data_IF_988987770048
#
_entry.id   IF_988987770048
#
_cell.length_a   1.000
_cell.length_b   1.000
_cell.length_c   1.000
_cell.angle_alpha   90.00
_cell.angle_beta   90.00
_cell.angle_gamma   90.00
#
_symmetry.space_group_name_H-M   'P 1'
#
loop_
_entity.id
_entity.type
_entity.pdbx_description
1 polymer ?
#
# COMPACT_ATOMS: atom_id res chain seq x y z
N UNK A 1 16.66 -24.80 -7.83
CA UNK A 1 17.35 -23.76 -8.22
C UNK A 1 18.26 -22.89 -7.26
N UNK A 2 19.21 -22.81 -8.18
CA UNK A 2 20.55 -21.19 -7.23
C UNK A 2 20.12 -20.01 -7.80
N UNK A 3 19.53 -19.82 -5.86
CA UNK A 3 18.30 -18.62 -5.91
C UNK A 3 19.34 -17.20 -5.93
N UNK A 4 20.56 -17.31 -5.40
CA UNK A 4 21.29 -16.12 -6.01
C UNK A 4 21.45 -15.97 -7.12
N UNK A 5 22.21 -16.86 -8.59
CA UNK A 5 21.76 -16.65 -10.08
C UNK A 5 20.68 -16.01 -10.24
N UNK A 6 19.47 -16.52 -9.41
CA UNK A 6 18.14 -15.87 -10.09
C UNK A 6 17.85 -14.86 -10.06
N UNK A 7 18.70 -13.76 -8.96
CA UNK A 7 18.50 -12.61 -8.29
C UNK A 7 19.44 -12.05 -9.48
N UNK A 8 20.54 -12.31 -9.05
CA UNK A 8 21.34 -11.76 -10.00
C UNK A 8 21.09 -11.62 -11.73
N UNK A 9 20.18 -12.59 -11.92
CA UNK A 9 19.48 -12.61 -13.56
C UNK A 9 18.96 -11.30 -13.60
N UNK A 10 17.34 -11.40 -12.84
CA UNK A 10 16.26 -10.99 -12.65
C UNK A 10 16.42 -9.73 -12.66
N UNK A 11 16.63 -9.26 -11.14
CA UNK A 11 16.79 -7.88 -10.85
C UNK A 11 17.16 -6.79 -11.35
N UNK A 12 18.27 -7.14 -12.01
CA UNK A 12 19.20 -5.47 -12.96
C UNK A 12 17.62 -5.62 -14.21
N UNK A 13 17.34 -6.81 -14.80
CA UNK A 13 16.46 -6.42 -16.12
C UNK A 13 14.83 -6.15 -15.14
N UNK A 14 14.79 -6.32 -14.50
CA UNK A 14 13.30 -5.29 -13.82
C UNK A 14 13.40 -3.89 -13.44
N UNK A 15 14.51 -3.87 -12.50
CA UNK A 15 15.28 -2.30 -12.09
C UNK A 15 15.64 -1.47 -13.68
N UNK A 16 15.53 -2.13 -14.78
CA UNK A 16 16.07 -1.02 -15.53
C UNK A 16 14.95 -1.02 -16.73
N UNK A 17 13.39 -1.28 -16.01
CA UNK A 17 12.16 -1.17 -17.01
C UNK A 17 11.37 -0.62 -15.56
N UNK A 18 11.52 0.55 -15.30
CA UNK A 18 10.98 1.21 -13.97
C UNK A 18 9.90 1.87 -14.82
N UNK A 19 8.32 1.45 -14.51
CA UNK A 19 6.88 2.39 -15.52
C UNK A 19 6.36 2.85 -14.05
N UNK A 20 6.12 3.65 -14.21
CA UNK A 20 4.70 4.66 -13.42
C UNK A 20 3.74 3.90 -13.41
N UNK A 21 2.96 4.30 -12.31
CA UNK A 21 1.30 3.42 -12.35
C UNK A 21 0.45 3.57 -13.07
N UNK A 22 -0.02 2.16 -13.83
CA UNK A 22 -1.03 2.09 -14.56
C UNK A 22 -0.32 2.32 -16.05
N UNK A 23 0.73 2.19 -16.06
CA UNK A 23 2.14 2.50 -17.66
C UNK A 23 2.80 0.63 -17.53
N UNK A 24 3.00 0.58 -16.82
CA UNK A 24 3.69 -0.79 -16.47
C UNK A 24 3.67 -1.93 -17.31
N UNK A 25 3.65 -1.49 -18.99
CA UNK A 25 3.91 -2.39 -19.97
C UNK A 25 4.55 -3.43 -20.45
N UNK A 26 5.87 -2.87 -20.19
CA UNK A 26 7.12 -3.70 -20.51
C UNK A 26 6.98 -4.66 -19.06
N UNK A 27 7.17 -4.10 -18.13
CA UNK A 27 6.96 -4.56 -16.95
C UNK A 27 6.21 -6.08 -16.62
N UNK A 28 4.72 -5.83 -17.29
CA UNK A 28 3.94 -6.97 -17.15
C UNK A 28 4.06 -7.92 -18.03
N UNK A 29 4.47 -7.38 -19.03
CA UNK A 29 5.11 -7.89 -20.31
C UNK A 29 6.22 -9.07 -19.90
N UNK A 30 7.50 -8.61 -19.40
CA UNK A 30 8.80 -9.26 -18.87
C UNK A 30 8.06 -10.47 -17.92
N UNK A 31 7.01 -9.89 -17.12
CA UNK A 31 6.75 -10.81 -15.62
C UNK A 31 5.89 -12.26 -16.24
N UNK A 32 4.69 -11.78 -17.40
CA UNK A 32 4.16 -12.55 -18.10
C UNK A 32 4.90 -13.66 -18.47
N UNK A 33 5.78 -13.27 -19.65
CA UNK A 33 6.80 -14.56 -20.33
C UNK A 33 7.40 -15.00 -19.70
N UNK A 34 7.79 -14.63 -18.41
CA UNK A 34 8.62 -15.57 -17.44
C UNK A 34 7.70 -16.87 -16.63
N UNK A 35 6.53 -16.51 -15.89
CA UNK A 35 5.74 -17.30 -15.68
C UNK A 35 5.51 -17.90 -16.63
N UNK A 36 4.94 -17.45 -18.12
CA UNK A 36 4.48 -19.07 -18.76
C UNK A 36 5.36 -19.66 -19.31
N UNK A 37 6.69 -19.29 -19.41
CA UNK A 37 8.33 -20.54 -19.67
C UNK A 37 8.38 -21.62 -18.27
N UNK A 38 7.30 -20.65 -17.10
CA UNK A 38 7.44 -21.92 -15.89
C UNK A 38 6.25 -22.84 -16.13
N UNK A 39 5.45 -22.53 -16.65
CA UNK A 39 4.56 -23.25 -17.26
C UNK A 39 3.09 -22.95 -16.56
N UNK A 40 3.07 -21.61 -15.96
CA UNK A 40 1.78 -20.90 -15.26
C UNK A 40 1.00 -20.56 -16.01
N UNK A 41 -0.65 -20.53 -16.12
CA UNK A 41 -1.67 -20.24 -17.09
C UNK A 41 -1.66 -18.69 -16.71
N UNK A 42 -1.08 -17.88 -17.36
CA UNK A 42 -1.22 -16.31 -17.30
C UNK A 42 -2.06 -15.89 -17.62
N UNK A 43 -3.23 -14.96 -17.17
CA UNK A 43 -3.98 -14.29 -17.83
C UNK A 43 -3.86 -12.65 -17.88
N UNK A 44 -3.37 -11.77 -18.93
CA UNK A 44 -2.75 -10.42 -18.87
C UNK A 44 -4.14 -9.76 -19.11
N UNK A 45 -3.67 -8.26 -18.93
CA UNK A 45 -5.02 -6.79 -18.74
C UNK A 45 -6.09 -7.81 -17.94
N UNK A 46 -5.98 -7.76 -16.81
CA UNK A 46 -6.88 -7.81 -15.67
C UNK A 46 -7.39 -6.65 -15.53
N UNK A 47 -8.92 -6.24 -15.52
CA UNK A 47 -9.56 -5.25 -14.89
C UNK A 47 -9.32 -4.20 -16.34
N UNK A 48 -8.88 -4.33 -17.61
CA UNK A 48 -8.13 -3.88 -18.64
C UNK A 48 -7.37 -2.68 -18.06
N UNK A 49 -5.94 -2.97 -16.94
CA UNK A 49 -5.08 -2.43 -16.33
C UNK A 49 -4.04 -3.45 -17.24
N UNK A 50 -2.70 -3.09 -16.49
CA UNK A 50 -1.63 -3.96 -16.85
C UNK A 50 -1.73 -4.77 -15.91
N UNK A 51 -2.21 -5.04 -14.87
CA UNK A 51 -2.36 -6.12 -13.83
C UNK A 51 -2.33 -7.33 -14.80
N UNK A 52 -1.84 -8.60 -14.35
CA UNK A 52 -2.16 -9.98 -14.60
C UNK A 52 -1.88 -10.62 -13.10
N UNK A 53 -2.53 -11.82 -13.56
CA UNK A 53 -2.46 -13.22 -12.61
C UNK A 53 -1.71 -14.73 -13.20
N UNK A 54 -1.27 -15.02 -12.46
CA UNK A 54 -0.69 -16.31 -13.08
C UNK A 54 -0.60 -17.73 -12.01
N UNK A 55 -1.36 -18.61 -12.64
CA UNK A 55 -2.16 -19.64 -11.82
C UNK A 55 -1.17 -21.29 -12.14
N UNK A 56 -0.46 -21.86 -10.97
CA UNK A 56 0.21 -23.22 -11.00
C UNK A 56 -1.12 -23.95 -10.24
N UNK A 57 -1.41 -25.11 -10.66
CA UNK A 57 -2.34 -25.59 -10.47
C UNK A 57 -1.85 -27.36 -10.01
N UNK A 58 -2.01 -27.73 -8.77
CA UNK A 58 -1.56 -29.17 -8.47
C UNK A 58 -2.59 -30.38 -9.14
N UNK A 59 -3.87 -29.82 -9.84
CA UNK A 59 -4.56 -30.86 -10.02
C UNK A 59 -5.65 -32.16 -9.04
N UNK A 60 -5.10 -31.30 -7.47
CA UNK A 60 -5.88 -31.76 -6.75
C UNK A 60 -6.34 -30.90 -5.88
N UNK A 61 -7.40 -31.45 -4.94
CA UNK A 61 -8.06 -30.00 -4.10
C UNK A 61 -7.83 -29.96 -3.37
N UNK A 62 -7.64 -28.35 -2.57
CA UNK A 62 -6.73 -27.60 -2.03
C UNK A 62 -7.20 -26.13 -1.57
N UNK A 63 -6.59 -25.39 -1.37
CA UNK A 63 -7.05 -23.89 -0.89
C UNK A 63 -6.29 -23.35 -2.50
N UNK A 64 -6.45 -21.95 -2.91
CA UNK A 64 -5.58 -20.74 -3.71
C UNK A 64 -4.78 -20.08 -2.42
N UNK A 65 -3.68 -20.00 -2.67
CA UNK A 65 -2.79 -19.28 -2.30
C UNK A 65 -2.37 -18.17 -2.88
N UNK A 66 -2.37 -16.72 -2.88
CA UNK A 66 -1.61 -15.41 -4.07
C UNK A 66 -0.79 -15.20 -3.11
N UNK A 67 0.22 -15.10 -4.00
CA UNK A 67 1.32 -14.32 -3.65
C UNK A 67 1.55 -12.61 -4.92
N UNK A 68 1.49 -11.75 -4.13
CA UNK A 68 1.18 -10.52 -4.48
C UNK A 68 2.62 -9.84 -4.38
N UNK A 69 2.62 -9.39 -5.84
CA UNK A 69 3.87 -8.43 -6.21
C UNK A 69 3.18 -6.81 -6.74
N UNK A 70 4.00 -5.80 -6.30
CA UNK A 70 3.21 -4.56 -7.15
C UNK A 70 4.66 -4.57 -8.15
N UNK A 71 4.42 -4.19 -9.02
CA UNK A 71 4.58 -3.61 -10.45
C UNK A 71 5.12 -2.18 -10.82
N UNK A 72 4.91 -1.30 -10.21
CA UNK A 72 5.07 0.23 -10.77
C UNK A 72 6.24 0.67 -9.90
N UNK A 73 6.63 2.42 -10.22
CA UNK A 73 7.36 3.21 -9.65
C UNK A 73 6.93 4.43 -9.34
N UNK A 74 7.99 5.16 -8.96
CA UNK A 74 7.78 6.59 -8.84
C UNK A 74 8.58 7.08 -9.63
N UNK A 75 7.62 8.92 -9.83
CA UNK A 75 8.26 9.28 -10.73
C UNK A 75 9.06 10.43 -10.24
N UNK A 76 10.62 10.60 -10.13
CA UNK A 76 11.10 12.29 -9.72
C UNK A 76 11.04 13.17 -10.91
N UNK A 77 11.19 14.36 -10.58
CA UNK A 77 11.25 15.31 -11.15
C UNK A 77 12.82 15.98 -10.93
N UNK A 78 13.47 15.88 -12.19
CA UNK A 78 14.38 16.70 -12.81
C UNK A 78 14.29 18.14 -12.74
N UNK A 79 15.99 18.53 -12.35
CA UNK A 79 16.23 20.04 -12.65
C UNK A 79 15.78 20.52 -14.10
N UNK A 80 15.61 19.72 -14.80
CA UNK A 80 15.43 20.29 -16.45
C UNK A 80 13.59 20.46 -16.40
N UNK A 81 12.97 19.52 -15.28
CA UNK A 81 11.30 19.95 -15.38
C UNK A 81 10.89 18.15 -15.80
N UNK A 82 11.80 17.15 -16.40
CA UNK A 82 11.34 16.10 -16.75
C UNK A 82 11.02 15.46 -15.55
N UNK A 83 10.53 14.01 -15.85
CA UNK A 83 9.93 12.98 -15.20
C UNK A 83 10.74 11.93 -15.26
N UNK A 84 11.66 11.97 -14.21
CA UNK A 84 11.84 10.20 -14.35
C UNK A 84 11.74 8.67 -13.06
N UNK A 85 11.41 8.43 -13.89
CA UNK A 85 11.04 6.88 -13.19
C UNK A 85 12.00 5.95 -12.87
N UNK A 86 11.52 5.28 -11.33
CA UNK A 86 12.74 5.07 -10.34
C UNK A 86 12.31 4.03 -9.52
N UNK A 87 12.42 3.20 -9.12
CA UNK A 87 12.19 2.13 -8.28
C UNK A 87 12.84 2.48 -7.06
N UNK A 88 11.62 3.39 -6.30
CA UNK A 88 12.50 4.06 -5.11
C UNK A 88 11.63 3.58 -3.95
N UNK A 89 11.06 2.36 -4.14
CA UNK A 89 9.54 1.68 -2.97
C UNK A 89 10.50 0.16 -3.08
N UNK A 90 11.57 -0.13 -4.18
CA UNK A 90 11.78 -1.66 -3.66
C UNK A 90 10.55 -2.59 -4.79
N UNK A 91 10.00 -2.05 -5.73
CA UNK A 91 8.93 -3.08 -6.58
C UNK A 91 9.39 -3.93 -7.27
N UNK A 92 11.24 -3.47 -8.22
CA UNK A 92 12.02 -4.51 -8.44
C UNK A 92 12.80 -5.66 -7.50
N UNK A 93 12.53 -5.35 -6.40
CA UNK A 93 12.79 -6.75 -5.19
C UNK A 93 11.72 -7.61 -5.33
N UNK A 94 10.51 -6.44 -4.70
CA UNK A 94 9.27 -7.10 -4.97
C UNK A 94 8.58 -8.29 -6.11
N UNK A 95 8.73 -8.10 -7.07
CA UNK A 95 8.76 -8.80 -8.28
C UNK A 95 9.69 -10.07 -8.60
N UNK A 96 11.20 -9.38 -8.44
CA UNK A 96 12.18 -10.36 -7.83
C UNK A 96 11.85 -11.63 -7.22
N UNK A 97 11.29 -11.61 -5.80
CA UNK A 97 11.19 -12.51 -5.15
C UNK A 97 10.21 -13.11 -5.68
N UNK A 98 8.53 -12.74 -6.02
CA UNK A 98 7.63 -13.49 -6.54
C UNK A 98 7.91 -14.32 -7.71
N UNK A 99 8.82 -13.93 -8.46
CA UNK A 99 9.18 -14.70 -9.84
C UNK A 99 10.42 -15.82 -9.19
N UNK A 100 11.17 -15.70 -7.84
CA UNK A 100 11.98 -16.68 -7.33
C UNK A 100 11.22 -17.65 -6.46
N UNK A 101 10.04 -17.46 -6.32
CA UNK A 101 8.82 -17.97 -5.35
C UNK A 101 7.99 -19.30 -5.96
N UNK A 102 7.77 -18.24 -7.65
CA UNK A 102 7.00 -18.99 -8.33
C UNK A 102 7.86 -20.00 -9.24
N UNK A 103 9.14 -20.32 -9.39
CA UNK A 103 10.35 -20.58 -9.93
C UNK A 103 10.13 -22.21 -8.88
N UNK A 104 10.56 -21.36 -7.42
CA UNK A 104 10.56 -22.77 -6.69
C UNK A 104 9.58 -23.55 -6.91
N UNK A 105 8.47 -23.44 -6.43
CA UNK A 105 6.86 -23.58 -6.56
C UNK A 105 6.96 -24.81 -7.54
N UNK A 106 7.14 -24.42 -8.53
CA UNK A 106 7.11 -24.95 -9.87
C UNK A 106 8.05 -26.36 -9.84
N UNK A 107 9.56 -26.16 -9.12
CA UNK A 107 10.43 -27.33 -9.26
C UNK A 107 9.79 -28.18 -8.31
N UNK A 108 9.70 -27.49 -7.30
CA UNK A 108 9.28 -28.64 -6.09
C UNK A 108 7.90 -29.22 -6.53
N UNK A 109 7.06 -28.60 -7.22
CA UNK A 109 5.37 -29.16 -6.89
C UNK A 109 4.77 -28.55 -5.93
N UNK A 110 3.39 -28.87 -6.31
CA UNK A 110 2.38 -28.26 -5.08
C UNK A 110 1.63 -29.92 -5.22
N UNK A 111 1.85 -30.11 -3.35
CA UNK A 111 1.28 -30.85 -2.94
C UNK A 111 -0.29 -31.34 -3.04
N UNK A 112 -0.73 -30.04 -2.93
CA UNK A 112 -2.43 -29.73 -3.17
C UNK A 112 -2.73 -28.42 -3.97
N UNK A 113 -3.62 -27.81 -3.94
CA UNK A 113 -4.20 -26.74 -4.27
C UNK A 113 -4.04 -26.00 -5.58
N UNK A 114 -4.22 -24.63 -5.44
CA UNK A 114 -3.49 -23.80 -6.25
C UNK A 114 -2.34 -22.63 -5.74
N UNK A 115 -1.53 -22.05 -6.61
CA UNK A 115 -0.55 -20.87 -6.34
C UNK A 115 -1.12 -19.77 -7.18
N UNK A 116 -1.33 -18.47 -6.88
CA UNK A 116 -1.69 -17.92 -7.82
C UNK A 116 -0.83 -16.05 -7.34
N UNK A 117 0.11 -15.56 -7.85
CA UNK A 117 1.06 -15.05 -8.61
C UNK A 117 0.39 -14.13 -8.88
N UNK A 118 -0.38 -12.82 -8.17
CA UNK A 118 -0.63 -11.44 -8.37
C UNK A 118 0.40 -10.71 -8.44
N UNK A 119 0.54 -10.16 -10.32
CA UNK A 119 1.12 -9.11 -10.49
C UNK A 119 0.49 -7.72 -10.37
N UNK A 120 0.52 -6.75 -9.59
CA UNK A 120 -0.50 -5.92 -9.40
C UNK A 120 0.35 -4.37 -9.71
N UNK A 121 -0.61 -3.55 -10.44
CA UNK A 121 0.07 -1.92 -10.87
C UNK A 121 -0.17 -1.19 -9.72
N UNK A 122 0.10 0.21 -10.07
CA UNK A 122 -0.16 1.03 -9.41
C UNK A 122 -0.82 1.14 -7.85
N UNK A 123 0.05 0.40 -6.98
CA UNK A 123 0.05 0.56 -5.39
C UNK A 123 0.57 2.04 -5.06
N UNK A 124 1.49 2.85 -5.81
CA UNK A 124 1.82 4.27 -5.21
C UNK A 124 0.81 5.03 -5.53
N UNK A 125 -0.38 4.92 -6.03
CA UNK A 125 -0.91 5.97 -6.15
C UNK A 125 -2.57 5.09 -5.43
N UNK A 126 -2.10 3.64 -4.63
CA UNK A 126 -3.62 2.81 -4.16
C UNK A 126 -4.86 2.83 -4.83
N UNK A 127 -4.40 2.06 -6.20
CA UNK A 127 -5.08 1.90 -7.00
C UNK A 127 -5.14 1.05 -7.81
N UNK A 128 -4.56 -0.05 -7.38
CA UNK A 128 -4.12 -1.60 -8.32
C UNK A 128 -4.96 -2.41 -7.45
N UNK A 129 -4.52 -2.53 -6.05
CA UNK A 129 -5.74 -3.59 -4.96
C UNK A 129 -7.21 -3.38 -5.81
N UNK A 130 -7.38 -2.12 -5.83
CA UNK A 130 -8.83 -2.22 -6.00
C UNK A 130 -9.49 -2.61 -7.27
N UNK A 131 -8.60 -2.19 -8.42
CA UNK A 131 -8.80 -2.55 -9.74
C UNK A 131 -8.64 -4.31 -10.01
N UNK A 132 -7.94 -4.75 -9.41
CA UNK A 132 -8.11 -6.43 -8.95
C UNK A 132 -9.17 -6.88 -8.17
N UNK A 133 -8.95 -6.84 -7.13
CA UNK A 133 -10.60 -6.61 -6.97
C UNK A 133 -11.71 -7.12 -7.49
N UNK A 134 -12.13 -5.41 -8.15
CA UNK A 134 -13.30 -5.39 -9.16
C UNK A 134 -13.37 -6.20 -10.16
N UNK A 135 -11.69 -6.65 -10.93
CA UNK A 135 -11.57 -7.53 -11.93
C UNK A 135 -11.77 -9.09 -11.28
N UNK A 136 -12.61 -9.55 -9.96
CA UNK A 136 -12.06 -10.69 -9.97
C UNK A 136 -11.50 -11.69 -9.19
N UNK A 137 -9.73 -11.12 -9.50
CA UNK A 137 -8.53 -11.93 -9.25
C UNK A 137 -8.33 -12.26 -8.03
N UNK A 138 -8.95 -12.08 -7.05
CA UNK A 138 -9.13 -12.86 -5.79
C UNK A 138 -10.59 -13.41 -5.41
N UNK A 139 -11.41 -13.91 -6.23
CA UNK A 139 -12.84 -14.26 -6.00
C UNK A 139 -12.36 -16.03 -5.63
N UNK A 140 -11.23 -16.50 -6.37
CA UNK A 140 -10.78 -18.13 -5.52
C UNK A 140 -10.05 -18.63 -4.80
N UNK A 141 -8.98 -17.22 -4.11
CA UNK A 141 -8.44 -16.83 -3.10
C UNK A 141 -8.79 -17.15 -1.57
N UNK A 142 -8.12 -18.10 -0.92
CA UNK A 142 -8.14 -18.14 0.61
C UNK A 142 -7.66 -17.43 1.62
N UNK A 143 -5.82 -17.22 0.59
CA UNK A 143 -4.69 -16.84 1.20
C UNK A 143 -4.53 -15.66 1.12
N UNK A 144 -3.66 -14.66 1.18
CA UNK A 144 -3.09 -13.85 0.42
C UNK A 144 -1.77 -13.39 1.13
N UNK A 145 -1.01 -13.52 0.78
CA UNK A 145 0.35 -13.10 1.64
C UNK A 145 0.86 -11.67 0.00
N UNK A 146 1.48 -11.06 0.94
CA UNK A 146 1.93 -9.81 0.75
C UNK A 146 3.37 -9.43 1.09
N UNK A 147 4.29 -8.37 0.88
CA UNK A 147 5.87 -8.52 1.84
C UNK A 147 6.30 -7.16 1.79
N UNK A 148 7.04 -6.10 1.69
CA UNK A 148 7.76 -5.17 1.23
C UNK A 148 9.11 -5.41 1.99
N UNK A 149 9.97 -4.86 1.18
CA UNK A 149 11.36 -4.54 1.73
C UNK A 149 11.60 -3.58 2.86
N UNK A 150 12.46 -3.45 3.39
CA UNK A 150 12.35 -2.67 4.85
C UNK A 150 13.17 -2.04 4.88
N UNK A 151 13.18 -0.98 5.20
CA UNK A 151 14.40 0.26 6.04
C UNK A 151 15.39 -0.16 7.11
N UNK A 152 16.57 0.01 7.09
CA UNK A 152 17.86 -1.14 7.80
C UNK A 152 17.43 -1.04 9.33
N UNK A 153 16.80 0.23 9.99
CA UNK A 153 16.58 0.41 11.05
C UNK A 153 15.41 -0.72 11.61
N UNK A 154 14.16 -1.15 10.69
CA UNK A 154 13.52 -1.33 10.99
C UNK A 154 13.69 -3.30 11.15
N UNK A 155 14.52 -3.78 9.96
CA UNK A 155 14.85 -4.95 10.05
C UNK A 155 15.98 -5.15 8.78
N UNK A 156 17.27 -5.86 9.05
CA UNK A 156 18.22 -6.12 8.56
C UNK A 156 18.28 -7.15 7.99
N UNK A 157 19.26 -7.15 6.86
CA UNK A 157 20.27 -8.47 6.20
C UNK A 157 19.64 -9.69 6.87
N UNK A 158 19.01 -11.34 6.56
CA UNK A 158 18.74 -11.63 7.41
C UNK A 158 17.88 -12.02 8.68
N UNK A 159 17.27 -10.80 8.64
CA UNK A 159 15.61 -10.63 9.07
C UNK A 159 14.51 -10.09 8.63
N UNK A 160 13.54 -11.07 9.19
CA UNK A 160 11.92 -10.85 8.26
C UNK A 160 11.14 -10.81 10.15
N UNK A 161 9.93 -9.75 9.03
CA UNK A 161 9.09 -9.41 10.14
C UNK A 161 8.08 -10.31 9.53
N UNK A 162 7.42 -10.57 10.47
CA UNK A 162 6.48 -12.02 10.15
C UNK A 162 4.84 -11.09 10.16
N UNK A 163 4.80 -9.45 10.81
CA UNK A 163 3.55 -8.80 10.12
C UNK A 163 4.22 -7.56 10.23
N UNK A 164 3.96 -6.79 9.14
CA UNK A 164 3.69 -5.45 9.20
C UNK A 164 2.18 -4.70 9.86
N UNK A 165 2.34 -4.19 10.46
CA UNK A 165 1.25 -3.41 10.66
C UNK A 165 0.47 -1.77 10.39
N UNK A 166 0.05 -2.08 8.88
CA UNK A 166 0.47 -0.98 8.20
C UNK A 166 -0.80 -0.15 8.57
N UNK A 167 -0.85 1.41 8.75
CA UNK A 167 -2.03 2.24 9.34
C UNK A 167 -2.94 2.55 8.16
N UNK A 168 -3.87 2.73 8.62
CA UNK A 168 -4.77 3.11 7.81
C UNK A 168 -4.42 5.07 7.34
N UNK A 169 -4.64 5.46 6.30
CA UNK A 169 -4.83 6.56 5.18
C UNK A 169 -5.77 7.11 5.09
N UNK A 170 -6.17 8.10 5.29
CA UNK A 170 -7.14 9.28 4.32
C UNK A 170 -6.83 10.32 4.25
N UNK A 171 -6.63 10.75 3.09
CA UNK A 171 -6.29 12.42 2.41
C UNK A 171 -7.98 12.75 2.33
N UNK A 172 -8.47 13.77 2.92
CA UNK A 172 -9.42 14.77 2.50
C UNK A 172 -9.55 16.09 1.76
N UNK A 173 -10.18 16.58 0.80
CA UNK A 173 -10.08 17.64 0.42
C UNK A 173 -11.75 18.65 0.82
N UNK A 174 -11.64 19.73 0.86
CA UNK A 174 -12.70 20.63 0.89
C UNK A 174 -12.85 21.94 0.50
N UNK A 175 -13.87 22.78 0.24
CA UNK A 175 -14.15 24.19 0.18
C UNK A 175 -14.79 24.42 0.90
N UNK A 176 -14.32 25.87 1.28
CA UNK A 176 -15.36 26.66 2.39
C UNK A 176 -15.92 28.21 1.50
N UNK A 177 -17.06 27.96 1.52
CA UNK A 177 -17.95 29.16 0.68
C UNK A 177 -18.16 30.10 1.19
N UNK A 178 -17.94 31.52 1.69
CA UNK A 178 -18.44 32.60 2.34
C UNK A 178 -19.18 33.75 1.01
N UNK A 179 -18.31 34.68 1.30
CA UNK A 179 -19.57 35.99 0.71
C UNK A 179 -18.66 37.00 0.95
N UNK A 180 -17.79 37.72 -0.57
CA UNK A 180 -16.89 38.22 -0.64
C UNK A 180 -17.58 39.98 -0.54
N UNK A 181 -17.14 41.06 0.25
CA UNK A 181 -17.72 42.33 0.98
C UNK A 181 -16.27 43.05 0.79
N UNK A 182 -16.70 44.64 1.63
CA UNK A 182 -15.00 45.24 1.19
C UNK A 182 -14.93 44.95 2.80
N UNK A 183 -13.80 44.73 3.06
CA UNK A 183 -12.85 44.87 4.29
C UNK A 183 -13.52 45.87 5.49
N UNK A 184 -13.87 46.69 5.24
CA UNK A 184 -14.72 47.61 6.05
C UNK A 184 -15.97 47.89 6.20
N UNK A 185 -16.72 46.93 6.01
CA UNK A 185 -17.90 46.19 5.85
C UNK A 185 -18.38 45.09 5.63
N UNK A 186 -18.13 44.22 7.07
CA UNK A 186 -17.70 42.76 7.30
C UNK A 186 -19.45 42.21 7.45
N UNK A 187 -19.99 43.30 7.59
CA UNK A 187 -21.38 42.79 7.97
C UNK A 187 -22.27 42.63 6.95
N UNK A 188 -21.33 42.94 5.69
CA UNK A 188 -22.27 42.52 4.40
C UNK A 188 -21.83 41.37 3.63
N UNK A 189 -20.77 40.13 4.39
CA UNK A 189 -19.88 39.55 3.76
C UNK A 189 -20.19 38.04 4.62
N UNK A 190 -19.34 37.21 4.43
CA UNK A 190 -19.47 35.89 5.47
C UNK A 190 -17.98 35.85 4.79
N UNK A 191 -17.02 35.47 6.01
CA UNK A 191 -15.31 35.46 5.78
C UNK A 191 -15.07 34.12 6.03
N UNK A 192 -14.70 33.27 4.83
CA UNK A 192 -14.61 32.01 4.56
C UNK A 192 -12.94 31.83 5.32
N UNK A 193 -12.22 32.75 5.55
CA UNK A 193 -10.66 32.45 6.48
C UNK A 193 -11.25 31.92 7.66
N UNK A 194 -12.42 33.39 8.43
CA UNK A 194 -12.62 32.91 9.78
C UNK A 194 -13.19 31.97 9.87
N UNK A 195 -14.40 31.42 9.38
CA UNK A 195 -14.67 30.15 8.69
C UNK A 195 -13.64 28.69 9.13
N UNK A 196 -12.70 28.86 8.13
CA UNK A 196 -11.58 28.09 8.10
C UNK A 196 -10.69 27.86 9.14
N UNK A 197 -10.23 29.16 9.86
CA UNK A 197 -9.56 28.90 11.23
C UNK A 197 -10.40 28.13 12.76
N UNK A 198 -11.96 28.58 11.96
CA UNK A 198 -12.15 27.67 13.57
C UNK A 198 -12.80 26.14 13.24
N UNK A 199 -13.10 25.69 12.01
CA UNK A 199 -12.15 24.69 11.08
C UNK A 199 -10.95 24.04 11.87
N UNK A 200 -9.94 24.65 11.44
CA UNK A 200 -8.96 24.13 12.29
C UNK A 200 -8.43 23.95 12.97
N UNK A 201 -9.19 24.79 14.20
CA UNK A 201 -9.08 24.91 15.69
C UNK A 201 -10.21 23.34 16.15
N UNK A 202 -11.30 23.15 15.60
CA UNK A 202 -12.36 22.51 15.91
C UNK A 202 -11.15 20.75 15.57
N UNK A 203 -10.92 20.63 14.65
CA UNK A 203 -10.02 19.69 14.57
C UNK A 203 -8.46 19.51 15.42
N UNK A 204 -8.27 20.19 15.73
CA UNK A 204 -7.16 20.37 16.51
C UNK A 204 -7.67 19.77 18.26
N UNK A 205 -8.90 20.15 18.43
CA UNK A 205 -9.84 19.95 19.61
C UNK A 205 -10.40 18.46 19.57
N UNK A 206 -10.40 17.63 18.08
CA UNK A 206 -10.38 16.49 18.33
C UNK A 206 -9.78 15.29 18.87
N UNK A 207 -10.23 14.40 19.67
CA UNK A 207 -9.20 13.49 20.19
C UNK A 207 -10.08 11.79 19.84
N UNK A 208 -8.44 11.14 19.33
CA UNK A 208 -9.14 10.06 18.94
C UNK A 208 -8.70 9.17 19.86
N UNK A 209 -8.69 8.09 20.04
CA UNK A 209 -8.82 7.01 21.20
C UNK A 209 -7.64 6.45 21.59
N UNK A 210 -6.82 7.22 22.48
CA UNK A 210 -5.04 6.86 22.75
C UNK A 210 -5.15 5.10 22.48
N UNK A 211 -5.87 4.56 23.03
CA UNK A 211 -5.19 3.29 22.38
C UNK A 211 -5.37 2.45 21.25
N UNK A 212 -5.77 3.57 20.35
CA UNK A 212 -5.35 3.42 19.07
C UNK A 212 -4.66 4.43 18.08
N UNK A 213 -3.74 4.34 17.88
CA UNK A 213 -2.54 4.89 17.19
C UNK A 213 -3.13 5.73 16.30
N UNK A 214 -3.75 7.46 16.77
CA UNK A 214 -4.35 7.80 15.15
C UNK A 214 -3.83 9.54 15.03
N UNK A 215 -3.69 10.38 14.33
CA UNK A 215 -3.40 11.51 13.86
C UNK A 215 -4.36 12.46 12.75
N UNK A 216 -5.08 13.57 13.33
CA UNK A 216 -5.27 14.11 12.04
C UNK A 216 -5.00 15.45 12.21
N UNK A 217 -4.71 15.88 10.89
CA UNK A 217 -3.63 17.19 10.45
C UNK A 217 -4.61 17.75 9.79
N UNK A 218 -4.63 19.44 9.76
CA UNK A 218 -4.96 20.12 8.31
C UNK A 218 -3.81 20.48 7.92
N UNK A 219 -3.43 19.47 6.51
CA UNK A 219 -2.32 19.82 5.49
C UNK A 219 -2.52 21.06 4.42
N UNK A 220 -3.40 21.43 4.02
CA UNK A 220 -3.67 22.50 3.33
C UNK A 220 -4.69 23.62 3.60
N UNK A 221 -3.91 24.67 3.26
CA UNK A 221 -4.99 25.66 3.73
C UNK A 221 -4.60 27.05 3.09
N UNK A 222 -6.06 27.11 2.01
CA UNK A 222 -5.46 28.31 1.20
C UNK A 222 -6.16 28.69 0.62
N UNK A 223 -6.49 30.85 0.41
CA UNK A 223 -7.46 31.61 0.58
C UNK A 223 -6.87 33.13 0.86
N UNK A 224 -7.66 33.89 0.34
CA UNK A 224 -7.39 35.28 0.06
C UNK A 224 -6.67 35.34 -1.07
N UNK A 225 -6.53 34.89 -2.11
CA UNK A 225 -5.87 35.39 -3.39
C UNK A 225 -7.40 36.89 -4.11
N UNK A 226 -6.20 38.26 -3.68
CA UNK A 226 -7.18 38.94 -3.65
C UNK A 226 -6.36 40.35 -2.91
N UNK A 227 -7.16 41.22 -2.89
CA UNK A 227 -6.81 42.98 -2.42
C UNK A 227 -7.06 42.23 -0.69
N UNK A 228 -6.13 42.81 -0.16
CA UNK A 228 -5.95 43.09 1.26
C UNK A 228 -7.51 44.16 2.15
N UNK A 229 -7.77 44.58 0.92
CA UNK A 229 -9.27 45.07 1.71
C UNK A 229 -10.39 44.16 1.56
N UNK A 230 -10.55 43.44 1.03
CA UNK A 230 -11.63 42.14 0.34
C UNK A 230 -11.81 41.52 1.70
N UNK A 231 -13.16 40.89 2.22
CA UNK A 231 -13.47 39.87 2.83
C UNK A 231 -13.27 38.39 1.76
N UNK A 232 -12.43 37.77 2.10
CA UNK A 232 -12.53 36.25 1.50
C UNK A 232 -13.48 35.33 1.63
N UNK A 233 -14.16 35.36 0.11
CA UNK A 233 -15.50 34.54 -0.26
C UNK A 233 -15.11 32.60 -0.52
N UNK A 234 -13.90 32.37 -0.26
CA UNK A 234 -13.32 30.99 -0.66
C UNK A 234 -11.95 31.02 -0.39
N UNK A 235 -11.81 29.39 0.63
CA UNK A 235 -11.08 28.87 0.98
C UNK A 235 -11.22 27.23 0.88
N UNK A 236 -9.72 26.69 0.20
CA UNK A 236 -9.66 25.11 0.13
C UNK A 236 -8.60 24.97 1.33
N UNK A 237 -9.04 23.62 1.68
CA UNK A 237 -8.87 23.37 2.84
C UNK A 237 -8.50 21.31 3.27
N UNK A 238 -7.42 20.68 3.20
CA UNK A 238 -6.86 19.66 3.08
C UNK A 238 -6.53 18.92 4.40
N UNK A 239 -7.05 17.77 4.76
CA UNK A 239 -6.25 16.68 5.80
C UNK A 239 -5.67 15.86 5.56
N UNK A 240 -4.68 15.31 6.51
CA UNK A 240 -4.41 13.65 6.40
C UNK A 240 -5.14 13.31 7.99
N UNK A 241 -4.77 12.17 7.62
CA UNK A 241 -6.06 10.82 8.80
C UNK A 241 -5.41 10.21 8.67
N UNK A 242 -4.75 9.82 10.04
CA UNK A 242 -4.28 8.36 10.13
C UNK A 242 -5.00 7.67 11.64
N UNK A 243 -5.22 6.05 11.34
CA UNK A 243 -4.99 5.23 12.45
C UNK A 243 -4.70 3.73 11.96
N UNK A 244 -4.43 3.37 13.14
CA UNK A 244 -3.96 1.62 13.30
C UNK A 244 -5.23 0.83 13.01
N UNK A 245 -6.72 1.53 13.15
CA UNK A 245 -8.07 0.70 13.16
C UNK A 245 -8.47 1.18 12.14
N UNK A 246 -9.19 0.13 11.36
CA UNK A 246 -10.17 0.83 10.24
C UNK A 246 -11.23 1.20 10.91
N UNK A 247 -11.97 0.56 11.82
CA UNK A 247 -12.85 1.20 12.46
C UNK A 247 -12.91 2.43 13.03
N UNK A 248 -12.13 3.07 13.64
CA UNK A 248 -11.49 4.53 14.10
C UNK A 248 -11.78 5.43 12.84
N UNK A 249 -10.61 4.70 12.03
CA UNK A 249 -10.59 5.82 10.96
C UNK A 249 -11.94 6.12 10.42
N UNK A 250 -12.79 5.06 10.14
CA UNK A 250 -14.33 5.59 9.80
C UNK A 250 -15.19 6.00 10.48
N UNK A 251 -14.40 6.37 11.88
CA UNK A 251 -15.55 7.40 12.77
C UNK A 251 -15.23 8.73 12.59
N UNK A 252 -13.44 9.14 12.20
CA UNK A 252 -13.03 10.08 11.83
C UNK A 252 -12.82 10.77 10.86
N UNK A 253 -13.38 10.15 9.84
CA UNK A 253 -13.91 10.57 8.36
C UNK A 253 -15.10 11.35 9.24
N UNK A 254 -15.86 10.42 9.22
CA UNK A 254 -17.28 10.87 9.94
C UNK A 254 -17.10 12.55 10.67
N UNK A 255 -16.21 12.42 12.18
CA UNK A 255 -16.24 13.73 12.58
C UNK A 255 -15.73 14.70 11.57
N UNK A 256 -14.45 14.70 11.08
CA UNK A 256 -13.83 15.55 10.16
C UNK A 256 -15.07 16.33 9.42
N UNK A 257 -15.92 15.56 8.08
CA UNK A 257 -16.90 15.89 7.28
C UNK A 257 -17.97 16.84 8.43
N UNK A 258 -18.14 16.36 9.89
CA UNK A 258 -19.34 16.80 10.63
C UNK A 258 -19.03 18.40 10.74
N UNK A 259 -17.15 18.38 10.96
CA UNK A 259 -16.90 19.37 11.56
C UNK A 259 -17.09 20.68 10.70
N UNK A 260 -16.33 19.81 9.25
CA UNK A 260 -15.96 20.85 8.42
C UNK A 260 -17.85 21.74 8.35
N UNK A 261 -18.42 20.62 7.91
CA UNK A 261 -19.66 21.27 7.44
C UNK A 261 -20.64 22.21 8.20
N UNK A 262 -20.30 21.50 10.04
CA UNK A 262 -21.30 22.54 10.69
C UNK A 262 -20.25 23.49 11.16
N UNK A 263 -19.24 23.72 11.61
CA UNK A 263 -18.79 24.91 11.88
C UNK A 263 -19.01 26.02 10.53
N UNK A 264 -18.65 25.44 9.65
CA UNK A 264 -18.79 26.61 8.66
C UNK A 264 -19.96 27.32 8.86
N UNK A 265 -21.47 26.43 8.73
CA UNK A 265 -22.71 26.78 8.96
C UNK A 265 -22.95 28.40 10.39
N UNK A 266 -22.00 27.89 11.27
CA UNK A 266 -21.94 28.79 12.14
C UNK A 266 -21.51 29.94 11.98
N UNK A 267 -20.67 30.77 11.12
CA UNK A 267 -19.84 31.08 10.83
C UNK A 267 -21.01 31.86 9.20
N UNK A 268 -22.19 31.17 8.66
CA UNK A 268 -22.99 31.74 7.99
C UNK A 268 -22.12 31.53 6.49
N UNK A 269 -21.15 30.52 6.55
CA UNK A 269 -20.54 29.68 5.39
C UNK A 269 -20.88 28.21 4.49
N UNK A 270 -20.92 27.63 3.32
CA UNK A 270 -21.22 26.65 3.52
C UNK A 270 -19.93 26.00 2.90
N UNK A 271 -19.64 24.59 2.99
CA UNK A 271 -18.61 23.86 3.13
C UNK A 271 -18.68 22.38 2.71
N UNK A 272 -17.96 21.60 2.12
CA UNK A 272 -18.15 20.45 1.45
C UNK A 272 -16.56 19.84 1.72
N UNK A 273 -16.29 18.10 1.78
CA UNK A 273 -14.95 17.75 2.48
C UNK A 273 -15.61 16.42 1.52
N UNK A 274 -14.31 15.79 1.07
CA UNK A 274 -14.77 14.45 0.02
C UNK A 274 -13.42 14.06 0.36
N UNK A 275 -12.88 12.47 -0.03
CA UNK A 275 -11.83 11.89 -0.02
C UNK A 275 -11.58 11.85 -0.96
N UNK A 276 -10.13 11.94 -0.79
CA UNK A 276 -8.72 12.10 -2.49
C UNK A 276 -8.43 11.01 -2.19
N UNK A 277 -7.73 10.18 -1.20
CA UNK A 277 -7.20 9.25 -1.38
C UNK A 277 -7.00 8.42 0.20
N UNK A 278 -7.09 6.95 -0.17
CA UNK A 278 -7.46 6.17 1.70
C UNK A 278 -6.86 4.90 1.07
N UNK A 279 -5.88 4.57 1.71
CA UNK A 279 -5.37 3.01 2.44
C UNK A 279 -6.01 2.01 3.67
N UNK A 280 -6.61 1.19 4.07
CA UNK A 280 -6.59 0.57 5.45
C UNK A 280 -5.52 0.22 6.08
N UNK A 281 -6.14 -0.10 7.33
CA UNK A 281 -4.86 -0.57 8.31
C UNK A 281 -4.84 -2.10 7.87
N UNK A 282 -3.88 -2.54 8.26
CA UNK A 282 -3.11 -4.01 8.43
C UNK A 282 -4.00 -4.72 9.24
N UNK A 283 -4.89 -5.74 8.98
CA UNK A 283 -5.58 -6.75 9.78
C UNK A 283 -5.08 -8.73 9.79
N UNK A 284 -4.22 -8.33 10.54
CA UNK A 284 -3.32 -10.14 10.44
C UNK A 284 -4.65 -11.04 11.12
N UNK A 285 -4.18 -12.17 10.34
CA UNK A 285 -4.86 -13.25 10.58
C UNK A 285 -4.14 -13.84 11.86
N UNK A 286 -4.60 -14.28 13.01
CA UNK A 286 -3.85 -14.71 13.71
C UNK A 286 -3.65 -15.97 13.56
N UNK A 287 -4.12 -17.10 12.75
CA UNK A 287 -3.73 -18.57 13.01
C UNK A 287 -2.52 -18.51 11.65
N UNK A 288 -2.56 -17.59 10.58
CA UNK A 288 -1.76 -17.27 9.66
C UNK A 288 -0.27 -16.76 10.03
N UNK A 289 -0.53 -15.86 10.84
CA UNK A 289 0.51 -14.92 11.33
C UNK A 289 1.21 -15.73 12.22
N UNK A 290 0.83 -17.16 13.15
CA UNK A 290 1.20 -18.12 13.87
C UNK A 290 2.49 -18.95 12.96
N UNK A 291 1.45 -19.40 12.11
CA UNK A 291 2.18 -20.12 10.85
C UNK A 291 3.60 -18.99 10.21
N UNK A 292 3.16 -17.94 9.85
CA UNK A 292 4.22 -17.07 9.49
C UNK A 292 5.47 -17.29 10.48
N UNK A 293 5.24 -16.99 11.83
CA UNK A 293 6.25 -16.60 12.65
C UNK A 293 7.32 -18.18 12.81
N UNK A 294 6.87 -19.15 12.84
CA UNK A 294 6.65 -20.68 13.08
C UNK A 294 7.99 -20.97 11.26
N UNK A 295 7.64 -20.31 10.36
CA UNK A 295 7.90 -20.95 9.17
C UNK A 295 9.43 -20.06 8.81
N UNK A 296 9.69 -18.47 9.55
CA UNK A 296 10.55 -17.75 9.84
C UNK A 296 11.49 -18.18 10.78
N UNK A 297 11.43 -18.36 12.05
CA UNK A 297 12.34 -19.18 12.68
C UNK A 297 12.86 -20.71 12.56
N UNK A 298 12.25 -21.51 11.80
CA UNK A 298 13.04 -22.48 11.27
C UNK A 298 13.34 -22.42 9.97
N UNK A 299 13.20 -21.00 8.82
CA UNK A 299 14.47 -21.08 7.99
C UNK A 299 15.59 -19.69 8.28
N UNK A 300 15.04 -19.23 9.46
CA UNK A 300 16.47 -18.13 9.63
C UNK A 300 17.12 -17.83 11.35
N UNK A 301 16.28 -19.24 12.20
CA UNK A 301 16.76 -19.21 13.60
C UNK A 301 15.82 -18.01 14.42
N UNK A 302 16.38 -18.06 15.23
CA UNK A 302 15.02 -17.08 16.42
C UNK A 302 15.54 -15.68 16.24
N UNK A 303 17.05 -15.55 15.72
CA UNK A 303 17.48 -13.99 15.57
C UNK A 303 16.98 -13.74 13.70
N UNK A 304 16.07 -14.48 13.01
CA UNK A 304 15.61 -13.79 12.28
C UNK A 304 14.55 -13.42 12.15
N UNK A 305 13.90 -13.53 12.90
CA UNK A 305 12.86 -13.42 13.15
C UNK A 305 12.48 -12.15 14.21
N UNK A 306 11.68 -11.38 13.16
CA UNK A 306 10.40 -9.92 13.97
C UNK A 306 9.24 -9.99 13.84
N UNK A 307 8.56 -10.53 15.59
CA UNK A 307 7.07 -10.86 15.55
C UNK A 307 6.21 -9.74 14.48
N UNK A 308 6.21 -8.70 14.80
CA UNK A 308 5.27 -7.38 14.41
C UNK A 308 6.38 -6.28 14.25
N UNK A 309 6.23 -5.24 13.20
CA UNK A 309 6.79 -3.96 12.85
C UNK A 309 5.15 -2.95 13.09
N UNK A 310 5.25 -1.90 13.55
CA UNK A 310 4.32 -0.60 13.47
C UNK A 310 5.24 0.20 12.70
N UNK A 311 4.28 0.42 11.39
CA UNK A 311 4.51 1.53 10.18
C UNK A 311 3.78 2.74 10.00
N UNK A 312 3.50 3.81 9.89
CA UNK A 312 2.61 4.92 9.78
C UNK A 312 2.72 5.38 8.18
N UNK A 313 2.48 4.51 7.37
CA UNK A 313 2.58 4.23 6.15
C UNK A 313 1.02 3.72 5.57
N UNK A 314 0.45 4.01 4.53
CA UNK A 314 -0.34 3.00 4.15
C UNK A 314 0.44 2.19 3.12
N UNK A 315 -0.54 0.78 2.85
CA UNK A 315 -0.33 -0.38 1.56
C UNK A 315 -1.85 -0.95 1.45
N UNK A 316 -1.72 -0.40 -0.10
CA UNK A 316 -3.15 -1.09 -0.89
C UNK A 316 -3.42 -2.52 -0.56
N UNK A 317 -2.68 -3.39 -0.46
CA UNK A 317 -2.80 -4.37 -0.67
C UNK A 317 -3.83 -5.06 1.04
N UNK A 318 -3.93 -3.95 1.80
CA UNK A 318 -4.77 -4.19 3.01
C UNK A 318 -6.11 -4.22 2.25
N UNK A 319 -6.71 -3.55 1.47
CA UNK A 319 -8.23 -3.47 0.64
C UNK A 319 -8.74 -5.43 0.74
N UNK A 320 -7.53 -5.96 -0.11
CA UNK A 320 -7.74 -7.18 -0.06
C UNK A 320 -8.69 -7.37 0.95
N UNK A 321 -8.05 -7.48 2.54
CA UNK A 321 -8.81 -8.49 3.70
C UNK A 321 -10.00 -7.07 3.59
N UNK A 322 -9.88 -5.81 3.63
CA UNK A 322 -11.34 -5.05 3.88
C UNK A 322 -12.46 -5.52 3.12
N UNK A 323 -12.38 -5.63 1.44
CA UNK A 323 -13.18 -5.83 0.63
C UNK A 323 -13.77 -7.61 0.53
N UNK A 324 -13.12 -8.38 1.17
CA UNK A 324 -12.75 -10.05 1.40
C UNK A 324 -12.50 -10.49 2.71
N UNK A 325 -13.96 -9.98 3.78
CA UNK A 325 -13.08 -9.93 5.07
C UNK A 325 -12.77 -11.38 5.42
N UNK A 326 -13.14 -12.58 4.70
CA UNK A 326 -12.84 -14.01 4.98
C UNK A 326 -11.56 -14.55 4.71
N UNK A 327 -11.00 -13.49 3.55
CA UNK A 327 -9.58 -13.90 3.05
C UNK A 327 -8.40 -13.81 4.64
N UNK A 328 -7.89 -14.65 4.84
CA UNK A 328 -6.57 -14.32 5.40
C UNK A 328 -4.98 -13.77 4.73
N UNK A 329 -5.08 -13.09 5.20
CA UNK A 329 -3.81 -12.33 4.81
C UNK A 329 -3.14 -11.72 5.65
N UNK A 330 -1.43 -11.93 5.41
CA UNK A 330 -0.19 -11.86 5.43
C UNK A 330 0.71 -11.35 5.00
N UNK A 331 1.47 -9.97 5.55
CA UNK A 331 2.34 -8.97 5.56
C UNK A 331 3.61 -8.56 5.39
N UNK A 332 4.70 -9.14 4.98
CA UNK A 332 5.76 -9.96 5.22
C UNK A 332 7.13 -8.69 5.28
N UNK A 333 7.88 -8.20 6.23
CA UNK A 333 8.85 -7.11 5.89
C UNK A 333 10.01 -8.05 5.79
N UNK A 334 10.71 -7.57 4.62
CA UNK A 334 11.58 -8.05 4.49
C UNK A 334 12.79 -7.57 4.31
N UNK A 335 13.94 -7.65 5.54
CA UNK A 335 14.93 -6.99 6.02
C UNK A 335 16.37 -7.32 5.09
N UNK A 336 16.73 -6.21 4.33
CA UNK A 336 17.86 -5.94 3.01
C UNK A 336 19.00 -5.02 3.67
N UNK A 337 19.03 -4.32 4.65
CA UNK A 337 20.10 -3.09 4.79
C UNK A 337 19.50 -1.87 3.79
N UNK A 338 18.17 -1.84 3.78
CA UNK A 338 17.85 -0.91 2.66
C UNK A 338 18.06 0.29 3.58
N UNK A 339 19.11 1.58 3.06
CA UNK A 339 19.36 2.88 2.91
C UNK A 339 19.20 3.50 1.53
N UNK A 340 19.25 5.32 2.05
CA UNK A 340 18.76 5.63 3.13
C UNK A 340 17.85 5.73 3.84
N UNK A 341 16.89 5.43 2.88
CA UNK A 341 14.92 5.32 3.39
C UNK A 341 14.07 4.97 2.05
N UNK A 342 13.42 4.67 1.71
CA UNK A 342 11.95 4.43 0.82
C UNK A 342 11.86 5.75 0.40
N UNK A 343 11.16 5.90 -1.09
CA UNK A 343 10.88 7.04 -1.47
C UNK A 343 12.35 7.85 -1.86
N UNK A 344 13.61 7.80 -1.43
CA UNK A 344 14.79 8.30 -1.99
C UNK A 344 15.23 7.78 -3.32
N UNK A 345 15.78 8.85 -3.70
CA UNK A 345 16.71 8.39 -5.33
C UNK A 345 17.68 8.01 -5.34
N UNK A 346 18.33 7.82 -3.92
CA UNK A 346 19.26 6.88 -3.97
C UNK A 346 19.14 5.85 -3.14
N UNK A 347 18.05 5.30 -2.91
CA UNK A 347 17.59 4.30 -2.12
C UNK A 347 18.77 2.36 -2.93
N UNK A 348 19.51 2.27 -1.84
CA UNK A 348 19.96 0.39 -2.01
C UNK A 348 19.85 -0.06 -1.48
N UNK A 349 20.12 -1.40 -1.41
CA UNK A 349 19.78 -2.22 -0.98
C UNK A 349 21.05 -3.71 -0.53
N UNK A 350 20.81 -4.79 0.15
CA UNK A 350 21.69 -5.92 -0.32
C UNK A 350 20.59 -6.48 -0.89
N UNK A 351 20.88 -6.64 -2.15
CA UNK A 351 20.30 -7.91 -3.31
C UNK A 351 20.54 -9.34 -2.65
N UNK A 352 21.71 -9.51 -2.00
CA UNK A 352 21.43 -11.18 -1.37
C UNK A 352 20.77 -11.78 -0.34
N UNK A 353 19.99 -10.66 0.32
CA UNK A 353 18.93 -11.18 1.70
C UNK A 353 17.78 -11.46 0.65
N UNK A 354 17.16 -11.04 -0.20
CA UNK A 354 15.73 -11.59 -1.17
C UNK A 354 16.11 -13.00 -1.06
N UNK A 355 17.36 -13.66 -1.32
CA UNK A 355 17.04 -15.80 -1.07
C UNK A 355 16.69 -15.61 0.24
N UNK A 356 16.44 -15.04 1.16
CA UNK A 356 15.66 -15.10 2.50
C UNK A 356 14.02 -15.29 2.49
N UNK A 357 13.67 -14.01 1.56
CA UNK A 357 12.36 -13.51 1.05
C UNK A 357 11.86 -15.21 0.40
N UNK A 358 12.24 -15.75 -0.61
CA UNK A 358 12.20 -16.42 -1.99
C UNK A 358 11.54 -17.80 -0.65
N UNK A 359 13.32 -18.37 -0.26
CA UNK A 359 12.81 -19.52 0.54
C UNK A 359 11.55 -19.42 1.92
N UNK A 360 11.44 -18.47 2.55
CA UNK A 360 10.14 -18.24 3.71
C UNK A 360 9.14 -18.30 2.89
N UNK A 361 8.78 -17.39 1.63
CA UNK A 361 7.53 -16.96 0.93
C UNK A 361 7.42 -18.71 0.51
N UNK A 362 8.15 -18.96 -0.32
CA UNK A 362 8.17 -20.59 -1.00
C UNK A 362 8.03 -21.59 0.33
N UNK A 363 8.46 -21.56 1.27
CA UNK A 363 7.79 -22.36 2.18
C UNK A 363 6.64 -22.57 2.95
N UNK A 364 6.33 -21.00 3.11
CA UNK A 364 5.06 -20.61 3.94
C UNK A 364 3.57 -20.49 2.98
N UNK A 365 4.00 -20.78 1.54
CA UNK A 365 3.51 -21.16 0.62
C UNK A 365 2.66 -22.82 0.93
N UNK A 366 3.75 -23.54 0.51
CA UNK A 366 3.51 -24.75 1.02
C UNK A 366 3.11 -25.38 1.84
N UNK A 367 3.32 -24.70 3.35
CA UNK A 367 2.84 -25.44 4.19
C UNK A 367 1.40 -24.77 4.52
N UNK A 368 1.11 -23.56 3.53
CA UNK A 368 -0.81 -23.39 3.68
C UNK A 368 -1.38 -24.31 2.89
N UNK A 369 -0.87 -24.49 1.58
CA UNK A 369 -1.66 -25.62 0.82
C UNK A 369 -1.79 -26.83 1.51
N UNK A 370 -0.82 -27.28 2.79
CA UNK A 370 -0.91 -28.56 3.26
C UNK A 370 -1.91 -28.19 5.08
N UNK A 371 -2.51 -27.35 5.36
CA UNK A 371 -3.20 -27.00 5.81
C UNK A 371 -4.51 -27.65 5.48
N UNK A 372 -5.25 -28.94 6.67
CA UNK A 372 -6.61 -29.25 6.12
C UNK A 372 -7.54 -27.94 6.47
N UNK A 373 -8.59 -28.02 5.49
CA UNK A 373 -9.32 -27.08 5.67
C UNK A 373 -10.65 -27.02 6.70
#
# INVERSE_FOLDING_TARGET
MDIQAHINEVWPKLHAIAEPAFKEVKTAAFLADFLRKLGYDVTENVGGTTALTAVLDSGKPGPTVAVRTDMDCLLFKNEDGSLEPIHACGHDAHMTIALGVAKLLQEQGLACGRVKILCQPAEEIGRGALAMLEAGALDDVQYALGYHVMPKDMARSGQIIAQINWTACTLMEGEIRGLAAHGSQPHLGVNAIDAGAAIVNAINALHSNPLLGGSIKTTRFMGGAGSLNAICDKVSIGFDLRSTSNTEMLELRRKVEDIVVNTAKVYGAEADCHIVGTCPAAEADPSLLALTQEVISAELGAGGLIPAANITVGEDFNFFKQERPQLKTASLGIGCNLEPRLHDRDMHFDHSALANAINVLTNLTQRILCVKP
#
